data_IF_868980396104
#
_entry.id   IF_868980396104
#
_cell.length_a   1.000
_cell.length_b   1.000
_cell.length_c   1.000
_cell.angle_alpha   90.00
_cell.angle_beta   90.00
_cell.angle_gamma   90.00
#
_symmetry.space_group_name_H-M   'P 1'
#
loop_
_entity.id
_entity.type
_entity.pdbx_description
1 polymer ?
#
# COMPACT_ATOMS: atom_id res chain seq x y z
N UNK A 1 -14.32 14.21 18.84
CA UNK A 1 -13.80 13.01 17.75
C UNK A 1 -14.54 12.74 16.98
N UNK A 2 -14.00 13.07 16.06
CA UNK A 2 -14.43 11.92 14.86
C UNK A 2 -13.67 10.80 14.45
N UNK A 3 -13.83 9.89 14.96
CA UNK A 3 -12.89 8.83 14.93
C UNK A 3 -12.74 8.07 13.56
N UNK A 4 -13.41 8.57 12.70
CA UNK A 4 -13.14 8.04 11.11
C UNK A 4 -12.07 8.76 10.55
N UNK A 5 -11.67 9.88 11.33
CA UNK A 5 -10.53 10.36 9.91
C UNK A 5 -9.01 10.20 10.05
N UNK A 6 -9.02 9.42 11.74
CA UNK A 6 -7.80 8.61 11.90
C UNK A 6 -7.10 7.17 11.48
N UNK A 7 -7.93 6.64 11.08
CA UNK A 7 -7.31 4.95 10.23
C UNK A 7 -7.24 5.94 9.11
N UNK A 8 -7.69 6.58 8.63
CA UNK A 8 -7.70 6.76 7.06
C UNK A 8 -6.59 7.84 6.74
N UNK A 9 -6.35 8.61 7.55
CA UNK A 9 -4.83 9.72 7.58
C UNK A 9 -3.45 8.54 7.95
N UNK A 10 -3.94 7.47 8.71
CA UNK A 10 -2.60 6.83 9.50
C UNK A 10 -2.02 5.88 7.93
N UNK A 11 -3.38 5.30 7.63
CA UNK A 11 -3.47 4.19 6.42
C UNK A 11 -2.57 5.03 5.13
N UNK A 12 -2.97 6.53 4.56
CA UNK A 12 -2.27 7.10 3.52
C UNK A 12 -0.97 7.36 3.65
N UNK A 13 -0.67 7.86 5.34
CA UNK A 13 0.44 8.37 5.47
C UNK A 13 1.07 6.98 5.60
N UNK A 14 1.20 6.32 5.98
CA UNK A 14 1.92 4.83 6.54
C UNK A 14 2.45 4.23 4.84
N UNK A 15 1.36 4.51 3.86
CA UNK A 15 1.28 4.15 2.00
C UNK A 15 2.51 4.90 1.93
N UNK A 16 2.56 6.27 1.79
CA UNK A 16 3.49 7.65 1.34
C UNK A 16 5.01 6.79 1.77
N UNK A 17 5.13 6.79 3.35
CA UNK A 17 6.58 6.68 4.07
C UNK A 17 6.90 5.09 3.10
N UNK A 18 6.08 4.18 2.86
CA UNK A 18 6.46 2.85 1.71
C UNK A 18 6.80 3.46 0.77
N UNK A 19 6.50 4.27 0.10
CA UNK A 19 6.72 4.57 -1.68
C UNK A 19 7.89 5.41 -1.40
N UNK A 20 8.17 6.67 -0.73
CA UNK A 20 9.58 6.86 -0.39
C UNK A 20 10.76 6.15 -0.02
N UNK A 21 10.33 4.71 0.97
CA UNK A 21 11.47 3.79 1.39
C UNK A 21 11.47 3.17 0.16
N UNK A 22 10.82 2.46 -0.29
CA UNK A 22 11.10 1.69 -1.78
C UNK A 22 11.41 2.69 -2.90
N UNK A 23 11.41 3.79 -3.36
CA UNK A 23 12.43 5.04 -3.58
C UNK A 23 13.41 5.23 -3.65
N UNK A 24 13.83 4.70 -2.57
CA UNK A 24 15.39 5.16 -2.06
C UNK A 24 16.06 3.38 -1.48
N UNK A 25 15.45 2.12 -1.48
CA UNK A 25 15.74 1.20 -1.66
C UNK A 25 15.91 0.77 -3.45
N UNK A 26 14.98 1.32 -4.41
CA UNK A 26 15.14 1.12 -5.35
C UNK A 26 16.51 1.95 -6.24
N UNK A 27 16.73 3.51 -5.66
CA UNK A 27 17.46 4.37 -6.35
C UNK A 27 19.26 3.86 -5.55
N UNK A 28 18.83 3.72 -4.26
CA UNK A 28 20.34 3.04 -3.41
C UNK A 28 20.34 1.94 -3.35
N UNK A 29 20.16 1.05 -3.70
CA UNK A 29 20.46 -0.56 -3.34
C UNK A 29 21.45 -0.62 -2.37
N UNK A 30 23.13 -0.26 -2.79
CA UNK A 30 23.98 -0.93 -2.24
C UNK A 30 24.25 -0.16 -1.01
N UNK A 31 24.09 1.28 -0.68
CA UNK A 31 23.87 2.28 0.43
C UNK A 31 22.90 1.78 1.35
N UNK A 32 21.98 1.24 1.22
CA UNK A 32 21.02 0.47 1.34
C UNK A 32 20.94 -0.10 2.59
N UNK A 33 21.87 -1.40 2.38
CA UNK A 33 22.17 -2.39 3.12
C UNK A 33 22.76 -2.01 4.42
N UNK A 34 23.88 -1.21 4.03
CA UNK A 34 24.87 -0.67 5.26
C UNK A 34 24.15 0.42 6.52
N UNK A 35 23.16 0.35 5.82
CA UNK A 35 21.97 1.97 6.46
C UNK A 35 20.62 2.08 6.56
N UNK A 36 20.09 0.29 6.67
CA UNK A 36 18.92 0.40 6.45
C UNK A 36 18.22 0.70 8.14
N UNK A 37 18.29 0.08 8.92
CA UNK A 37 18.01 0.83 10.27
C UNK A 37 17.84 2.13 10.53
N UNK A 38 18.63 3.24 10.27
CA UNK A 38 18.65 4.27 10.09
C UNK A 38 17.49 4.79 9.34
N UNK A 39 17.20 4.28 8.14
CA UNK A 39 16.67 4.57 7.27
C UNK A 39 15.19 4.21 7.18
N UNK A 40 14.40 3.50 8.34
CA UNK A 40 13.37 2.65 8.56
C UNK A 40 13.33 3.78 9.43
N UNK A 41 14.20 4.13 10.89
CA UNK A 41 13.85 5.34 11.69
C UNK A 41 13.67 6.49 11.32
N UNK A 42 13.97 6.85 10.32
CA UNK A 42 13.80 8.46 9.86
C UNK A 42 12.39 8.08 8.76
N UNK A 43 12.20 7.36 8.54
CA UNK A 43 10.95 7.21 7.59
C UNK A 43 9.51 7.15 8.64
N UNK A 44 9.94 6.54 10.06
CA UNK A 44 8.97 6.63 11.03
C UNK A 44 8.55 7.92 11.68
N UNK A 45 9.82 8.66 12.28
CA UNK A 45 9.34 9.93 12.70
C UNK A 45 9.15 10.75 11.81
N UNK A 46 9.16 11.12 10.35
CA UNK A 46 8.82 11.45 9.06
C UNK A 46 7.09 11.10 9.01
N UNK A 47 6.97 9.92 9.12
CA UNK A 47 5.15 9.79 9.38
C UNK A 47 4.38 10.46 10.25
N UNK A 48 5.46 10.12 11.39
CA UNK A 48 4.74 10.94 13.37
C UNK A 48 4.65 12.07 12.97
N UNK A 49 5.83 13.35 12.57
CA UNK A 49 5.82 14.17 11.87
C UNK A 49 4.45 14.84 11.12
N UNK A 50 4.02 14.11 9.92
CA UNK A 50 3.37 14.41 8.96
C UNK A 50 1.82 14.31 9.80
N UNK A 51 1.84 13.35 10.39
CA UNK A 51 0.19 12.97 11.20
C UNK A 51 0.28 14.05 11.78
N UNK A 52 0.81 14.79 12.39
CA UNK A 52 0.44 15.44 13.47
C UNK A 52 0.48 16.62 12.92
N UNK A 53 0.91 16.86 11.68
CA UNK A 53 0.65 18.00 10.84
C UNK A 53 -0.52 18.23 10.57
N UNK A 54 -1.13 17.39 10.35
CA UNK A 54 -2.55 16.85 9.63
C UNK A 54 -3.69 17.18 10.48
N UNK A 55 -3.20 16.74 11.90
CA UNK A 55 -3.93 17.01 13.02
C UNK A 55 -4.09 18.75 13.35
N UNK A 56 -2.87 19.00 13.72
CA UNK A 56 -2.89 20.76 13.84
C UNK A 56 -3.54 21.27 12.97
N UNK A 57 -3.85 21.21 11.80
CA UNK A 57 -4.43 21.90 10.83
C UNK A 57 -5.75 21.44 10.35
N UNK A 58 -6.23 20.36 10.72
CA UNK A 58 -7.96 19.99 10.53
C UNK A 58 -8.54 20.01 11.88
N UNK A 59 -7.53 20.29 13.14
CA UNK A 59 -9.11 21.00 14.18
C UNK A 59 -8.49 21.87 14.75
N UNK A 60 -8.98 22.63 15.29
CA UNK A 60 -9.04 24.37 15.90
C UNK A 60 -9.86 24.09 17.38
N UNK A 61 -9.26 24.82 18.26
CA UNK A 61 -9.91 24.26 19.73
C UNK A 61 -11.18 24.58 19.79
N UNK A 62 -11.89 26.03 18.93
CA UNK A 62 -13.40 25.90 18.90
C UNK A 62 -13.98 24.87 18.74
N UNK A 63 -13.81 23.96 17.61
CA UNK A 63 -14.55 22.71 17.22
C UNK A 63 -14.98 21.73 18.08
N UNK A 64 -14.71 21.73 19.65
CA UNK A 64 -14.98 20.92 20.35
C UNK A 64 -16.08 20.79 21.20
N UNK A 65 -16.73 22.23 21.07
CA UNK A 65 -17.92 22.66 22.12
C UNK A 65 -19.10 22.43 21.21
N UNK A 66 -19.50 21.80 20.34
CA UNK A 66 -20.70 21.22 19.71
C UNK A 66 -21.25 19.81 20.39
N UNK A 67 -22.17 19.84 21.15
CA UNK A 67 -22.85 18.42 21.23
C UNK A 67 -23.23 17.75 20.13
N UNK A 68 -22.69 16.60 19.55
CA UNK A 68 -22.83 15.39 18.36
C UNK A 68 -23.17 14.31 18.93
N UNK A 69 -24.92 14.25 19.01
CA UNK A 69 -25.57 13.06 19.05
C UNK A 69 -24.76 11.51 18.47
N UNK A 70 -23.48 11.38 18.35
CA UNK A 70 -22.81 10.21 17.46
C UNK A 70 -21.53 10.72 17.57
N UNK A 71 -20.17 9.91 17.77
CA UNK A 71 -19.01 9.94 16.85
C UNK A 71 -18.90 9.67 15.53
N UNK A 72 -19.84 9.60 14.85
CA UNK A 72 -20.44 9.00 13.67
C UNK A 72 -20.28 10.58 12.85
N UNK A 73 -20.72 11.67 13.52
CA UNK A 73 -21.30 12.80 13.29
C UNK A 73 -20.42 14.13 13.06
N UNK A 74 -19.78 14.64 11.97
CA UNK A 74 -18.98 15.94 12.26
C UNK A 74 -19.74 17.26 12.38
N UNK A 75 -19.13 17.78 13.08
CA UNK A 75 -19.69 19.15 13.72
C UNK A 75 -19.94 20.06 12.48
N UNK A 76 -20.70 21.38 12.55
CA UNK A 76 -21.39 21.60 11.13
C UNK A 76 -19.57 22.51 10.93
N UNK A 77 -18.88 23.21 11.68
CA UNK A 77 -18.09 24.10 11.82
C UNK A 77 -17.13 23.53 11.00
N UNK A 78 -16.53 22.06 10.77
CA UNK A 78 -15.24 21.23 10.59
C UNK A 78 -15.61 20.85 9.45
N UNK A 79 -17.35 20.29 8.92
CA UNK A 79 -17.15 19.30 7.91
C UNK A 79 -16.81 20.25 6.36
N UNK A 80 -16.57 21.41 6.22
CA UNK A 80 -15.14 21.46 4.58
C UNK A 80 -13.95 21.84 4.92
N UNK A 81 -13.45 21.90 5.99
CA UNK A 81 -12.34 20.88 5.89
C UNK A 81 -12.19 19.66 6.30
N UNK A 82 -12.91 19.04 6.76
CA UNK A 82 -12.98 17.38 6.04
C UNK A 82 -12.92 16.99 5.15
N UNK A 83 -13.88 17.58 4.84
CA UNK A 83 -14.53 17.23 2.95
C UNK A 83 -12.82 17.48 2.01
N UNK A 84 -12.49 18.46 2.22
CA UNK A 84 -11.16 19.01 1.60
C UNK A 84 -9.77 18.02 1.78
N UNK A 85 -9.98 17.52 3.39
CA UNK A 85 -9.10 16.59 3.43
C UNK A 85 -9.20 15.34 3.09
N UNK A 86 -10.21 14.74 2.46
CA UNK A 86 -10.68 13.33 1.93
C UNK A 86 -10.45 13.58 0.54
N UNK A 87 -10.37 14.56 -0.24
CA UNK A 87 -10.01 14.99 -1.24
C UNK A 87 -8.92 14.66 -1.79
N UNK A 88 -7.88 15.61 -0.79
CA UNK A 88 -6.61 15.69 -0.96
C UNK A 88 -5.83 14.08 -0.59
N UNK A 89 -6.47 13.93 0.66
CA UNK A 89 -5.96 12.34 0.88
C UNK A 89 -6.16 11.25 0.03
N UNK A 90 -7.24 11.38 -0.49
CA UNK A 90 -7.88 10.60 -2.40
C UNK A 90 -6.74 10.77 -2.97
N UNK A 91 -5.95 12.00 -3.57
CA UNK A 91 -4.97 12.27 -4.42
C UNK A 91 -3.80 11.67 -4.20
N UNK A 92 -3.40 11.59 -2.40
CA UNK A 92 -2.36 11.65 -2.55
C UNK A 92 -2.42 9.59 -2.80
N UNK A 93 -3.51 9.15 -2.32
CA UNK A 93 -3.64 7.82 -2.31
C UNK A 93 -3.29 7.37 -3.69
N UNK A 94 -3.87 8.01 -4.71
CA UNK A 94 -3.79 7.98 -6.27
C UNK A 94 -2.39 8.12 -6.66
N UNK A 95 -1.61 9.05 -6.13
CA UNK A 95 -0.19 9.58 -6.75
C UNK A 95 0.42 8.34 -6.30
N UNK A 96 0.57 7.96 -4.55
CA UNK A 96 1.00 6.62 -4.15
C UNK A 96 1.00 5.45 -5.18
N UNK A 97 -0.20 4.95 -5.95
CA UNK A 97 -0.41 4.06 -6.76
C UNK A 97 0.31 4.13 -7.79
N UNK A 98 -0.09 5.45 -8.53
CA UNK A 98 1.21 5.84 -9.65
C UNK A 98 2.65 5.47 -9.32
N UNK A 99 3.31 6.17 -8.57
CA UNK A 99 5.01 6.23 -7.66
C UNK A 99 4.81 4.36 -8.13
N UNK A 100 4.26 3.62 -7.29
CA UNK A 100 4.59 2.38 -7.17
C UNK A 100 4.89 1.67 -8.24
N UNK A 101 3.85 1.85 -9.53
CA UNK A 101 3.79 1.37 -10.78
C UNK A 101 5.25 1.67 -11.48
N UNK A 102 5.34 2.82 -11.54
CA UNK A 102 6.44 3.48 -11.80
C UNK A 102 7.83 2.70 -11.54
N UNK A 103 8.00 2.83 -10.30
CA UNK A 103 9.14 1.77 -9.47
C UNK A 103 9.23 0.48 -9.89
N UNK A 104 7.97 -0.09 -10.21
CA UNK A 104 7.83 -1.66 -10.78
C UNK A 104 8.70 -1.51 -12.17
N UNK A 105 8.36 -0.51 -12.86
CA UNK A 105 8.56 -0.41 -14.50
C UNK A 105 10.12 0.25 -14.11
N UNK A 106 10.80 0.29 -13.42
CA UNK A 106 12.50 0.78 -13.29
C UNK A 106 13.12 -0.20 -12.68
N UNK A 107 12.45 -0.95 -11.65
CA UNK A 107 12.99 -2.41 -11.67
C UNK A 107 12.36 -3.33 -12.17
N UNK A 108 11.73 -3.65 -13.07
CA UNK A 108 11.98 -4.59 -14.09
C UNK A 108 12.85 -4.23 -15.39
N UNK A 109 13.29 -3.25 -15.79
CA UNK A 109 14.44 -2.94 -16.42
C UNK A 109 15.17 -2.72 -15.86
N UNK A 110 15.65 -2.16 -14.55
CA UNK A 110 16.77 -2.88 -14.18
C UNK A 110 17.41 -4.45 -14.01
N UNK A 111 16.58 -5.25 -13.74
CA UNK A 111 16.48 -6.59 -14.07
C UNK A 111 16.94 -6.75 -15.12
N UNK A 112 16.92 -6.81 -16.63
CA UNK A 112 16.91 -6.55 -17.65
C UNK A 112 18.22 -6.51 -18.23
N UNK A 113 19.07 -5.70 -17.24
CA UNK A 113 19.84 -4.49 -17.24
C UNK A 113 21.21 -5.45 -16.58
N UNK A 114 20.86 -5.69 -15.37
CA UNK A 114 21.89 -6.48 -14.45
C UNK A 114 22.71 -7.84 -14.88
N UNK A 115 23.96 -7.30 -14.99
CA UNK A 115 24.72 -8.51 -15.24
C UNK A 115 25.78 -8.80 -14.07
N UNK A 116 25.53 -7.89 -13.11
CA UNK A 116 25.79 -7.67 -11.83
C UNK A 116 25.81 -9.11 -10.72
N UNK A 117 26.56 -8.88 -9.66
CA UNK A 117 26.33 -10.00 -8.41
C UNK A 117 25.15 -10.53 -8.25
N UNK A 118 25.22 -11.83 -7.53
CA UNK A 118 24.01 -12.37 -7.02
C UNK A 118 23.44 -11.89 -5.87
N UNK A 119 24.08 -11.39 -4.99
CA UNK A 119 23.33 -10.32 -4.09
C UNK A 119 22.30 -8.99 -4.32
N UNK A 120 23.48 -8.77 -5.64
CA UNK A 120 22.05 -7.47 -6.28
C UNK A 120 20.92 -7.70 -7.01
N UNK A 121 21.18 -9.02 -8.08
CA UNK A 121 20.32 -9.77 -8.46
C UNK A 121 18.91 -10.20 -7.20
N UNK A 122 19.40 -10.49 -5.96
CA UNK A 122 18.39 -11.13 -5.23
C UNK A 122 17.45 -9.34 -4.58
N UNK A 123 18.51 -8.86 -4.22
CA UNK A 123 18.26 -7.07 -3.55
C UNK A 123 16.81 -6.95 -4.68
N UNK A 124 17.34 -6.89 -5.95
CA UNK A 124 16.32 -6.46 -7.11
C UNK A 124 14.61 -7.40 -6.78
N UNK A 125 14.83 -8.26 -6.62
CA UNK A 125 13.97 -9.19 -7.12
C UNK A 125 13.18 -8.91 -5.65
N UNK A 126 13.78 -9.17 -4.78
CA UNK A 126 13.08 -8.53 -3.04
C UNK A 126 12.14 -7.52 -3.07
N UNK A 127 12.86 -6.15 -3.83
CA UNK A 127 12.59 -5.44 -3.40
C UNK A 127 11.16 -4.67 -4.71
N UNK A 128 11.56 -5.59 -5.92
CA UNK A 128 10.25 -5.64 -6.75
C UNK A 128 9.08 -6.65 -6.29
N UNK A 129 9.30 -7.24 -5.40
CA UNK A 129 7.68 -8.85 -4.81
C UNK A 129 7.52 -7.36 -3.71
N UNK A 130 8.02 -6.65 -2.50
CA UNK A 130 7.81 -5.88 -1.72
C UNK A 130 6.88 -4.71 -2.91
N UNK A 131 7.56 -4.17 -3.60
CA UNK A 131 7.22 -3.00 -4.44
C UNK A 131 5.46 -3.48 -4.36
N UNK A 132 5.49 -5.29 -5.48
CA UNK A 132 4.33 -5.31 -6.25
C UNK A 132 3.53 -5.72 -4.61
N UNK A 133 3.88 -6.27 -3.93
CA UNK A 133 2.96 -6.44 -3.00
C UNK A 133 2.08 -4.70 -2.20
N UNK A 134 3.05 -3.67 -2.09
CA UNK A 134 2.28 -2.89 -1.43
C UNK A 134 1.60 -2.09 -2.34
N UNK A 135 1.87 -2.33 -3.89
CA UNK A 135 1.24 -2.04 -5.10
C UNK A 135 -0.56 -2.34 -4.61
N UNK A 136 -0.71 -3.82 -4.75
CA UNK A 136 -1.91 -4.64 -4.00
C UNK A 136 -2.52 -3.83 -2.94
N UNK A 137 -1.84 -4.03 -1.61
CA UNK A 137 -2.50 -3.32 -0.53
C UNK A 137 -3.08 -1.90 -0.62
N UNK A 138 -2.18 -0.98 -2.11
CA UNK A 138 -2.90 -0.09 -1.96
C UNK A 138 -3.88 0.52 -2.63
N UNK A 139 -4.24 -0.61 -4.02
CA UNK A 139 -5.29 -0.22 -4.76
C UNK A 139 -6.46 -0.86 -4.04
N UNK A 140 -6.34 -2.14 -3.25
CA UNK A 140 -7.26 -2.64 -2.04
C UNK A 140 -8.23 -1.40 -1.00
N UNK A 141 -6.83 -0.51 -0.59
CA UNK A 141 -7.17 0.60 -0.01
C UNK A 141 -8.19 1.66 -0.40
N UNK A 142 -7.66 2.08 -2.14
CA UNK A 142 -8.29 2.48 -2.80
C UNK A 142 -9.70 2.17 -2.89
N UNK A 143 -9.89 1.15 -3.15
CA UNK A 143 -11.25 0.73 -3.44
C UNK A 143 -12.08 0.45 -2.27
N UNK A 144 -11.72 0.09 -0.88
CA UNK A 144 -12.56 0.27 0.24
C UNK A 144 -12.88 2.05 0.28
N UNK A 145 -11.81 3.04 0.47
CA UNK A 145 -11.84 4.43 0.08
C UNK A 145 -13.05 4.36 -0.65
N UNK A 146 -13.13 4.57 -1.93
CA UNK A 146 -13.65 4.82 -3.16
C UNK A 146 -15.77 4.25 -2.41
N UNK A 147 -15.37 2.91 -2.49
CA UNK A 147 -16.78 2.26 -1.79
C UNK A 147 -17.45 3.02 -0.37
N UNK A 148 -16.55 3.50 0.84
CA UNK A 148 -16.92 3.88 1.78
C UNK A 148 -17.21 5.50 1.25
N UNK A 149 -16.45 6.43 0.76
CA UNK A 149 -16.94 7.55 -0.06
C UNK A 149 -18.25 8.22 -1.03
N UNK A 150 -18.38 6.90 -1.76
CA UNK A 150 -19.29 6.40 -2.62
C UNK A 150 -20.60 6.61 -1.93
N UNK A 151 -20.85 5.08 -0.95
CA UNK A 151 -21.52 4.54 0.18
C UNK A 151 -21.80 6.08 0.69
N UNK A 152 -21.27 6.43 1.28
CA UNK A 152 -21.78 7.71 2.13
C UNK A 152 -22.34 8.98 1.36
N UNK A 153 -21.57 8.97 0.00
CA UNK A 153 -22.52 10.35 -0.56
C UNK A 153 -23.90 9.61 -0.98
N UNK A 154 -24.07 8.27 -1.69
CA UNK A 154 -25.43 8.04 -1.81
C UNK A 154 -26.26 7.59 -0.77
N UNK A 155 -26.01 7.37 0.62
CA UNK A 155 -26.81 6.98 1.55
C UNK A 155 -27.28 8.86 2.04
N UNK A 156 -26.25 9.67 1.70
CA UNK A 156 -27.01 11.21 2.20
C UNK A 156 -27.59 11.79 1.02
N UNK A 157 -27.52 11.19 -0.11
CA UNK A 157 -28.86 11.81 -1.49
C UNK A 157 -30.17 10.75 -1.17
N UNK A 158 -29.96 9.71 -0.61
CA UNK A 158 -31.22 8.60 0.03
C UNK A 158 -31.35 9.15 0.79
N UNK A 159 -30.98 10.21 1.95
CA UNK A 159 -31.91 10.34 3.46
C UNK A 159 -33.21 10.52 3.11
N UNK A 160 -33.70 11.75 2.07
CA UNK A 160 -34.86 12.06 2.03
C UNK A 160 -35.87 10.92 1.39
N UNK A 161 -35.47 9.95 1.15
CA UNK A 161 -36.39 8.66 0.21
C UNK A 161 -36.34 7.87 1.04
N UNK A 162 -35.63 7.31 1.65
CA UNK A 162 -35.21 6.07 2.59
C UNK A 162 -35.97 6.15 3.97
N UNK A 163 -35.16 7.20 4.75
CA UNK A 163 -35.53 7.76 6.06
C UNK A 163 -36.51 8.56 6.63
N UNK A 164 -36.79 9.15 5.42
CA UNK A 164 -37.94 10.71 6.01
C UNK A 164 -37.34 11.33 7.17
N UNK A 165 -37.62 11.34 8.47
CA UNK A 165 -37.04 12.44 9.49
C UNK A 165 -36.85 11.25 10.61
N UNK A 166 -36.50 10.01 10.49
CA UNK A 166 -36.05 8.85 10.90
C UNK A 166 -34.26 9.33 11.51
N UNK A 167 -33.98 9.97 11.84
CA UNK A 167 -32.80 10.49 12.12
C UNK A 167 -31.59 8.83 12.84
N UNK A 168 -32.39 8.12 13.45
CA UNK A 168 -31.68 7.48 14.20
C UNK A 168 -31.69 6.03 13.15
N UNK A 169 -32.54 6.27 12.70
CA UNK A 169 -32.56 5.13 11.66
C UNK A 169 -31.29 5.04 10.03
N UNK A 170 -31.29 6.63 10.05
CA UNK A 170 -30.14 7.10 9.02
C UNK A 170 -29.18 6.61 9.80
N UNK A 171 -28.81 7.03 11.22
CA UNK A 171 -27.14 7.54 11.80
C UNK A 171 -26.85 5.85 12.09
N UNK A 172 -28.15 4.55 12.40
CA UNK A 172 -27.19 3.66 12.34
C UNK A 172 -27.04 3.08 10.60
N UNK A 173 -27.56 2.96 9.87
CA UNK A 173 -27.37 2.49 8.42
C UNK A 173 -26.18 3.18 8.49
N UNK A 174 -25.58 4.40 8.31
CA UNK A 174 -24.50 4.96 8.58
C UNK A 174 -23.27 4.15 9.12
N UNK A 175 -23.50 3.55 10.51
CA UNK A 175 -22.47 2.52 11.30
C UNK A 175 -22.52 1.57 10.14
N UNK A 176 -23.63 0.67 10.00
CA UNK A 176 -23.53 -0.54 8.78
C UNK A 176 -22.85 -0.08 7.46
N UNK A 177 -22.48 0.62 6.98
CA UNK A 177 -21.28 1.06 5.83
C UNK A 177 -20.45 1.57 6.25
N UNK A 178 -19.74 1.48 7.75
CA UNK A 178 -18.24 1.83 8.09
C UNK A 178 -17.39 0.60 7.54
N UNK A 179 -16.78 0.76 6.73
CA UNK A 179 -16.22 -0.40 5.74
C UNK A 179 -14.66 -0.59 6.16
N UNK A 180 -14.07 0.66 6.85
CA UNK A 180 -13.06 0.26 7.81
C UNK A 180 -12.27 -0.78 8.52
N UNK A 181 -13.09 -1.57 9.05
CA UNK A 181 -13.19 -2.38 9.80
C UNK A 181 -12.95 -3.72 8.86
N UNK A 182 -13.56 -3.96 8.02
CA UNK A 182 -13.28 -4.52 6.52
C UNK A 182 -12.06 -4.46 6.56
N UNK A 183 -11.31 -3.45 5.67
CA UNK A 183 -9.88 -3.66 5.48
C UNK A 183 -8.92 -4.05 6.42
N UNK A 184 -9.21 -3.53 7.79
CA UNK A 184 -8.15 -4.32 8.44
C UNK A 184 -8.30 -5.94 8.98
N UNK A 185 -9.88 -6.61 8.32
CA UNK A 185 -10.01 -8.01 8.43
C UNK A 185 -9.14 -8.49 7.05
N UNK A 186 -9.21 -7.71 6.05
CA UNK A 186 -9.31 -8.71 4.43
C UNK A 186 -7.31 -8.30 4.40
N UNK A 187 -6.72 -7.49 5.10
CA UNK A 187 -5.57 -6.89 5.00
C UNK A 187 -4.67 -8.43 5.35
N UNK A 188 -4.55 -9.30 6.67
CA UNK A 188 -4.19 -10.44 6.95
C UNK A 188 -3.89 -11.75 5.74
N UNK A 189 -5.69 -11.51 5.72
CA UNK A 189 -5.78 -12.76 4.41
C UNK A 189 -5.36 -12.29 2.88
N UNK A 190 -5.25 -11.32 2.57
CA UNK A 190 -4.18 -10.49 1.25
C UNK A 190 -3.34 -11.30 1.33
N UNK A 191 -2.24 -10.64 2.60
CA UNK A 191 -1.11 -11.35 3.11
C UNK A 191 -0.82 -12.33 2.90
N UNK A 192 -1.98 -13.36 3.77
CA UNK A 192 -1.48 -14.79 3.88
C UNK A 192 -1.49 -15.06 2.13
N UNK A 193 -2.30 -14.79 1.46
CA UNK A 193 -2.33 -15.59 -0.13
C UNK A 193 -1.50 -14.81 -0.74
N UNK A 194 -0.64 -14.05 -0.58
CA UNK A 194 0.16 -13.03 -1.92
C UNK A 194 1.65 -13.56 -1.68
N UNK A 195 1.59 -13.73 -0.10
CA UNK A 195 2.87 -14.67 0.57
C UNK A 195 3.51 -16.05 0.21
N UNK A 196 1.88 -16.91 0.22
CA UNK A 196 1.77 -18.33 -0.18
C UNK A 196 2.03 -17.96 -1.59
N UNK A 197 1.43 -17.81 -2.57
CA UNK A 197 1.43 -17.68 -3.95
C UNK A 197 2.89 -17.53 -4.32
N UNK A 198 3.83 -16.51 -3.45
CA UNK A 198 5.15 -16.13 -4.23
C UNK A 198 6.24 -17.56 -3.41
N UNK A 199 5.73 -18.05 -1.92
CA UNK A 199 6.75 -19.05 -1.73
C UNK A 199 6.85 -20.17 -3.07
N UNK A 200 5.22 -20.42 -3.16
CA UNK A 200 5.46 -21.16 -4.41
C UNK A 200 6.14 -20.96 -5.68
N UNK A 201 5.58 -20.07 -6.29
CA UNK A 201 6.58 -19.60 -7.30
C UNK A 201 7.89 -19.80 -6.91
N UNK A 202 8.32 -19.24 -6.05
CA UNK A 202 9.99 -19.84 -5.72
C UNK A 202 10.46 -20.97 -5.78
N UNK A 203 9.26 -21.96 -5.12
CA UNK A 203 9.96 -23.50 -5.29
C UNK A 203 9.78 -24.03 -6.40
N UNK A 204 9.26 -23.30 -7.17
CA UNK A 204 9.08 -23.84 -8.57
C UNK A 204 9.91 -23.73 -9.33
N UNK A 205 10.61 -21.71 -9.37
CA UNK A 205 11.98 -21.27 -10.38
C UNK A 205 13.16 -21.96 -9.42
N UNK A 206 13.04 -22.32 -8.03
CA UNK A 206 14.10 -23.36 -7.91
C UNK A 206 14.41 -24.92 -7.97
N UNK A 207 13.00 -24.94 -8.19
CA UNK A 207 13.62 -27.04 -8.61
C UNK A 207 13.19 -26.78 -9.75
N UNK A 208 12.85 -25.49 -10.65
CA UNK A 208 13.33 -25.56 -12.17
C UNK A 208 14.82 -25.56 -12.55
N UNK A 209 15.30 -24.58 -11.96
CA UNK A 209 16.55 -24.16 -11.94
C UNK A 209 17.41 -25.41 -11.55
N UNK A 210 17.60 -26.31 -10.59
CA UNK A 210 17.98 -27.23 -10.11
C UNK A 210 17.85 -28.56 -10.51
N UNK A 211 16.34 -28.91 -11.80
CA UNK A 211 16.27 -29.13 -12.54
C UNK A 211 16.54 -29.08 -13.67
N UNK A 212 17.48 -28.39 -14.23
CA UNK A 212 18.65 -28.50 -15.20
C UNK A 212 18.86 -29.97 -14.88
N UNK A 213 18.43 -31.22 -16.03
CA UNK A 213 19.02 -32.01 -15.50
C UNK A 213 20.73 -32.36 -15.44
N UNK A 214 21.58 -33.09 -14.76
CA UNK A 214 22.52 -32.66 -14.06
C UNK A 214 22.81 -34.41 -14.58
N UNK A 215 22.29 -34.97 -14.87
CA UNK A 215 22.72 -36.83 -15.48
C UNK A 215 21.41 -37.20 -16.53
N UNK A 216 22.36 -38.11 -17.25
CA UNK A 216 21.93 -38.24 -18.54
C UNK A 216 22.04 -37.73 -20.25
N UNK A 217 21.78 -37.98 -20.89
CA UNK A 217 21.99 -37.04 -22.43
C UNK A 217 21.61 -35.98 -22.21
N UNK A 218 20.39 -35.48 -21.69
CA UNK A 218 20.01 -34.40 -21.33
C UNK A 218 20.54 -32.87 -20.79
N UNK A 219 21.44 -34.07 -19.51
CA UNK A 219 22.38 -32.94 -19.07
C UNK A 219 23.99 -32.84 -19.25
N UNK A 220 24.19 -33.80 -20.21
CA UNK A 220 25.07 -33.32 -21.38
C UNK A 220 24.97 -32.40 -22.17
N UNK A 221 23.82 -32.37 -23.03
CA UNK A 221 23.40 -31.11 -23.63
C UNK A 221 23.34 -29.97 -23.40
N UNK A 222 22.96 -29.61 -21.70
CA UNK A 222 22.93 -28.22 -20.77
C UNK A 222 24.24 -27.70 -20.33
N UNK A 223 25.37 -28.93 -19.94
CA UNK A 223 26.64 -28.58 -19.96
C UNK A 223 27.36 -28.38 -21.26
N UNK A 224 27.18 -28.46 -22.02
CA UNK A 224 27.76 -28.06 -23.83
C UNK A 224 26.75 -26.83 -24.07
N UNK A 225 25.65 -26.61 -23.50
CA UNK A 225 25.31 -25.42 -24.03
C UNK A 225 25.89 -23.95 -22.81
N UNK A 226 26.04 -24.80 -21.62
CA UNK A 226 26.67 -23.52 -20.94
C UNK A 226 28.05 -23.75 -21.54
N UNK A 227 28.99 -24.60 -21.48
CA UNK A 227 30.75 -24.24 -21.73
C UNK A 227 30.48 -23.69 -23.36
N UNK A 228 29.71 -24.16 -23.51
CA UNK A 228 29.92 -23.39 -25.46
C UNK A 228 29.63 -21.91 -25.72
N UNK A 229 28.89 -21.61 -24.53
CA UNK A 229 28.67 -20.03 -24.43
C UNK A 229 29.66 -19.23 -23.78
N UNK A 230 30.19 -20.01 -22.55
CA UNK A 230 31.43 -19.64 -21.78
C UNK A 230 32.94 -19.31 -22.96
N UNK A 231 33.11 -20.18 -23.89
CA UNK A 231 33.94 -19.96 -24.62
C UNK A 231 34.04 -19.01 -26.16
N UNK A 232 32.69 -18.64 -26.48
CA UNK A 232 32.19 -17.87 -27.27
C UNK A 232 32.46 -16.03 -26.58
N UNK A 233 32.99 -16.08 -25.46
CA UNK A 233 34.14 -15.04 -25.04
C UNK A 233 35.10 -14.92 -25.65
#
# INVERSE_FOLDING_TARGET
MSEKLRPIVLWVVMQFTILCERTVATLWVHKYEKHGGFFVFAFLIMAGLIIMTILAITYRHEDFNELTFSMLNTPTSAAPRIRFMFILLGAISIFVIIGMQVLLRINKKRKARIDCSLSSRYQVHENMFITHFASYLSLLQLTIYVLYSYGGLSMRAAQHLLFGTNEIAFGAARGVFYLIPLFTFLLPLLTIYLHRKHRTERQLSINANICLKSTGGDGVCNYQDVISKAWRV
#
